data_IF_676008683521
#
_entry.id   IF_676008683521
#
_cell.length_a   1.000
_cell.length_b   1.000
_cell.length_c   1.000
_cell.angle_alpha   90.00
_cell.angle_beta   90.00
_cell.angle_gamma   90.00
#
_symmetry.space_group_name_H-M   'P 1'
#
loop_
_entity.id
_entity.type
_entity.pdbx_description
1 polymer ?
#
# COMPACT_ATOMS: atom_id res chain seq x y z
N UNK A 1 47.20 40.36 -23.58
CA UNK A 1 46.23 40.09 -24.83
C UNK A 1 46.58 38.63 -24.64
N UNK A 2 46.64 38.10 -23.63
CA UNK A 2 46.82 36.70 -23.58
C UNK A 2 46.00 35.72 -22.48
N UNK A 3 45.44 36.51 -21.96
CA UNK A 3 44.66 35.58 -20.85
C UNK A 3 43.45 35.91 -21.13
N UNK A 4 42.31 36.00 -21.77
CA UNK A 4 41.20 36.13 -22.13
C UNK A 4 40.09 35.19 -22.98
N UNK A 5 41.48 34.48 -23.47
CA UNK A 5 41.35 33.33 -24.53
C UNK A 5 41.16 31.72 -23.83
N UNK A 6 42.31 31.89 -22.56
CA UNK A 6 42.27 30.93 -22.01
C UNK A 6 41.11 30.41 -21.07
N UNK A 7 41.05 31.83 -20.65
CA UNK A 7 39.56 31.69 -20.00
C UNK A 7 38.12 31.01 -20.52
N UNK A 8 38.30 31.75 -21.45
CA UNK A 8 37.17 31.12 -22.37
C UNK A 8 36.93 29.61 -22.98
N UNK A 9 38.27 29.37 -23.23
CA UNK A 9 38.20 27.81 -23.50
C UNK A 9 37.79 26.73 -22.50
N UNK A 10 38.71 27.34 -21.03
CA UNK A 10 38.03 26.65 -19.96
C UNK A 10 36.53 26.62 -19.53
N UNK A 11 35.86 27.67 -19.90
CA UNK A 11 34.51 27.74 -19.21
C UNK A 11 33.68 27.07 -20.02
N UNK A 12 34.40 27.60 -21.63
CA UNK A 12 33.50 25.96 -22.64
C UNK A 12 33.77 24.65 -22.36
N UNK A 13 34.81 24.23 -22.22
CA UNK A 13 35.52 22.46 -21.55
C UNK A 13 34.34 22.14 -20.46
N UNK A 14 34.36 23.37 -19.60
CA UNK A 14 33.82 23.03 -18.24
C UNK A 14 31.93 22.71 -18.60
N UNK A 15 31.05 23.57 -19.32
CA UNK A 15 29.73 24.01 -19.75
C UNK A 15 29.34 22.65 -20.79
N UNK A 16 30.56 22.39 -21.57
CA UNK A 16 30.41 21.18 -22.43
C UNK A 16 30.39 19.60 -21.64
N UNK A 17 31.25 19.20 -20.65
CA UNK A 17 31.41 18.57 -19.32
C UNK A 17 30.37 18.48 -19.00
N UNK A 18 29.77 19.37 -18.06
CA UNK A 18 28.21 19.48 -17.45
C UNK A 18 27.33 18.75 -18.17
N UNK A 19 26.94 19.03 -19.79
CA UNK A 19 25.97 18.69 -20.60
C UNK A 19 26.44 17.19 -20.83
N UNK A 20 27.37 16.99 -20.77
CA UNK A 20 27.68 14.92 -21.47
C UNK A 20 27.20 14.67 -19.71
N UNK A 21 27.14 15.13 -18.89
CA UNK A 21 26.99 14.46 -17.41
C UNK A 21 26.05 14.28 -17.12
N UNK A 22 25.22 15.31 -17.73
CA UNK A 22 23.54 15.73 -17.42
C UNK A 22 22.95 14.49 -18.81
N UNK A 23 23.41 14.69 -20.13
CA UNK A 23 22.65 13.22 -20.73
C UNK A 23 23.10 12.25 -20.34
N UNK A 24 24.23 11.32 -20.09
CA UNK A 24 24.70 9.97 -19.45
C UNK A 24 23.74 9.92 -18.45
N UNK A 25 23.07 10.84 -17.49
CA UNK A 25 21.88 10.53 -16.60
C UNK A 25 20.90 10.06 -16.74
N UNK A 26 20.82 10.63 -17.29
CA UNK A 26 19.04 10.40 -18.58
C UNK A 26 18.79 9.24 -18.91
N UNK A 27 19.44 8.73 -19.83
CA UNK A 27 19.41 7.86 -20.36
C UNK A 27 19.52 6.58 -20.38
N UNK A 28 19.61 5.89 -18.77
CA UNK A 28 19.54 5.07 -18.03
C UNK A 28 18.82 4.65 -17.17
N UNK A 29 18.08 5.64 -16.82
CA UNK A 29 16.65 5.17 -15.94
C UNK A 29 15.41 5.33 -16.50
N UNK A 30 15.25 4.16 -16.89
CA UNK A 30 14.24 4.04 -17.77
C UNK A 30 13.62 3.11 -16.26
N UNK A 31 12.58 4.28 -15.98
CA UNK A 31 11.52 4.24 -15.08
C UNK A 31 10.90 2.50 -14.49
N UNK A 32 11.78 1.72 -13.60
CA UNK A 32 10.97 0.62 -13.42
C UNK A 32 9.64 0.93 -12.88
N UNK A 33 8.84 0.56 -13.77
CA UNK A 33 7.54 0.53 -13.86
C UNK A 33 7.34 -0.95 -12.68
N UNK A 34 7.70 -0.57 -11.18
CA UNK A 34 7.39 -1.12 -10.40
C UNK A 34 5.70 -1.32 -10.06
N UNK A 35 5.21 -2.41 -11.02
CA UNK A 35 4.17 -3.02 -10.41
C UNK A 35 3.92 -3.80 -9.65
N UNK A 36 3.04 -3.21 -8.91
CA UNK A 36 2.88 -4.73 -7.06
C UNK A 36 2.32 -5.50 -7.54
N UNK A 37 1.84 -6.05 -8.96
CA UNK A 37 1.15 -7.20 -9.66
C UNK A 37 2.58 -8.07 -10.45
N UNK A 38 2.64 -9.20 -10.02
CA UNK A 38 3.45 -10.22 -11.03
C UNK A 38 3.86 -10.17 -12.22
N UNK A 39 4.20 -10.64 -12.96
CA UNK A 39 3.94 -11.06 -14.66
C UNK A 39 2.89 -11.64 -14.86
N UNK A 40 2.00 -12.23 -14.16
CA UNK A 40 0.54 -13.04 -14.24
C UNK A 40 -0.36 -12.86 -13.43
N UNK A 41 -0.28 -10.96 -13.37
CA UNK A 41 -1.43 -10.00 -12.39
C UNK A 41 -1.90 -10.44 -11.31
N UNK A 42 -0.92 -11.52 -10.64
CA UNK A 42 -1.22 -11.46 -8.84
C UNK A 42 -0.72 -10.53 -8.40
N UNK A 43 -1.72 -9.38 -7.11
CA UNK A 43 -1.00 -8.29 -6.99
C UNK A 43 -0.27 -9.01 -5.43
N UNK A 44 0.60 -8.68 -5.00
CA UNK A 44 1.30 -8.98 -3.56
C UNK A 44 0.19 -8.12 -2.21
N UNK A 45 0.15 -9.12 -1.57
CA UNK A 45 -1.28 -9.05 -0.39
C UNK A 45 -0.43 -7.44 0.78
N UNK A 46 -0.56 -6.87 1.05
CA UNK A 46 -0.32 -6.21 2.55
C UNK A 46 -0.08 -6.59 3.41
N UNK A 47 1.63 -6.70 4.16
CA UNK A 47 1.60 -7.33 5.45
C UNK A 47 1.38 -5.93 6.62
N UNK A 48 0.70 -6.16 7.32
CA UNK A 48 1.05 -4.80 8.72
C UNK A 48 2.03 -5.16 9.58
N UNK A 49 2.86 -4.13 10.29
CA UNK A 49 3.89 -4.03 10.88
C UNK A 49 4.23 -5.89 11.93
N UNK A 50 4.80 -6.34 12.20
CA UNK A 50 4.64 -6.95 13.59
C UNK A 50 4.43 -6.33 14.77
N UNK A 51 4.84 -5.24 15.43
CA UNK A 51 4.62 -4.40 16.34
C UNK A 51 3.04 -3.79 16.79
N UNK A 52 1.75 -3.88 15.65
CA UNK A 52 0.73 -3.80 16.51
C UNK A 52 0.38 -4.97 16.86
N UNK A 53 0.06 -6.31 16.40
CA UNK A 53 -0.18 -7.44 16.61
C UNK A 53 0.72 -8.13 18.32
N UNK A 54 1.77 -7.54 18.37
CA UNK A 54 3.01 -7.32 19.43
C UNK A 54 2.18 -6.64 20.45
N UNK A 55 2.03 -5.69 20.44
CA UNK A 55 1.54 -4.44 21.40
C UNK A 55 -0.06 -4.83 21.59
N UNK A 56 -0.82 -4.87 20.79
CA UNK A 56 -2.37 -5.80 20.93
C UNK A 56 -2.27 -7.02 22.20
N UNK A 57 -1.32 -7.86 22.00
CA UNK A 57 -1.18 -9.05 22.50
C UNK A 57 -0.47 -8.94 24.28
N UNK A 58 0.30 -8.28 24.21
CA UNK A 58 0.96 -7.29 25.24
C UNK A 58 0.10 -7.07 26.44
N UNK A 59 -0.38 -6.14 25.92
CA UNK A 59 -1.32 -4.80 26.27
C UNK A 59 -2.69 -5.70 26.94
N UNK A 60 -2.78 -6.60 26.31
CA UNK A 60 -4.08 -7.67 26.83
C UNK A 60 -3.27 -8.54 27.78
N UNK A 61 -2.63 -9.30 27.78
CA UNK A 61 -1.92 -10.18 28.88
C UNK A 61 -1.87 -9.21 30.30
N UNK A 62 -0.87 -8.40 30.24
CA UNK A 62 -0.23 -7.21 30.82
C UNK A 62 -1.55 -6.46 31.29
N UNK A 63 -1.87 -5.68 30.80
CA UNK A 63 -3.02 -4.42 30.85
C UNK A 63 -4.16 -5.19 31.40
N UNK A 64 -4.69 -6.14 30.90
CA UNK A 64 -6.36 -7.04 30.87
C UNK A 64 -5.73 -7.94 32.52
N UNK A 65 -4.45 -8.31 32.59
CA UNK A 65 -4.50 -9.30 33.72
C UNK A 65 -4.53 -7.87 35.07
N UNK A 66 -4.00 -7.17 35.14
CA UNK A 66 -3.84 -6.60 35.90
C UNK A 66 -5.28 -5.31 36.32
N UNK A 67 -5.96 -5.00 35.28
CA UNK A 67 -7.11 -4.24 35.35
C UNK A 67 -7.70 -5.67 36.15
N UNK A 68 -7.93 -6.82 35.40
CA UNK A 68 -8.79 -7.80 36.37
C UNK A 68 -8.54 -8.50 37.88
N UNK A 69 -7.11 -8.22 37.86
CA UNK A 69 -6.75 -8.11 39.51
C UNK A 69 -7.36 -7.17 40.40
N UNK A 70 -6.90 -5.99 39.89
CA UNK A 70 -7.65 -4.72 40.74
C UNK A 70 -8.75 -4.70 40.87
N UNK A 71 -9.43 -5.07 39.84
CA UNK A 71 -11.32 -5.21 39.74
C UNK A 71 -11.61 -5.87 41.25
N UNK A 72 -11.26 -6.75 40.88
CA UNK A 72 -11.60 -8.37 41.94
C UNK A 72 -11.74 -7.70 42.98
N UNK A 73 -10.49 -7.25 43.90
CA UNK A 73 -9.37 -6.64 44.85
C UNK A 73 -10.80 -5.30 45.58
N UNK A 74 -10.95 -4.34 44.44
CA UNK A 74 -11.71 -3.03 44.98
C UNK A 74 -13.23 -3.73 44.87
N UNK A 75 -13.78 -4.80 44.42
CA UNK A 75 -15.38 -4.85 44.32
C UNK A 75 -15.71 -6.03 45.18
N UNK A 76 -14.63 -6.82 45.42
CA UNK A 76 -14.86 -8.11 46.88
C UNK A 76 -16.09 -7.69 47.84
N UNK A 77 -15.95 -6.33 48.44
CA UNK A 77 -16.15 -5.71 49.72
C UNK A 77 -17.72 -4.64 49.32
N UNK A 78 -17.49 -3.97 48.14
CA UNK A 78 -17.85 -3.02 48.10
C UNK A 78 -19.68 -3.01 46.64
N UNK A 79 -19.61 -4.11 46.47
CA UNK A 79 -20.57 -4.38 45.73
C UNK A 79 -21.60 -5.76 45.63
N UNK A 80 -22.76 -6.58 45.09
CA UNK A 80 -23.38 -7.51 44.83
C UNK A 80 -22.09 -8.42 44.58
N UNK A 81 -22.49 -9.51 44.98
CA UNK A 81 -21.10 -10.92 45.16
C UNK A 81 -21.02 -11.25 43.89
N UNK A 82 -22.04 -11.06 42.29
CA UNK A 82 -21.83 -11.27 41.13
C UNK A 82 -20.85 -10.36 40.61
N UNK A 83 -20.65 -9.21 41.12
CA UNK A 83 -19.71 -8.02 40.39
C UNK A 83 -18.13 -8.34 40.24
N UNK A 84 -17.29 -9.51 40.93
CA UNK A 84 -16.13 -10.01 40.81
C UNK A 84 -15.88 -10.93 40.09
N UNK A 85 -17.25 -11.26 39.03
CA UNK A 85 -16.99 -12.06 38.78
C UNK A 85 -16.90 -11.65 36.92
N UNK A 86 -17.06 -10.25 36.90
CA UNK A 86 -16.88 -9.88 35.56
C UNK A 86 -15.00 -9.59 35.67
N UNK A 87 -14.49 -8.90 36.76
CA UNK A 87 -12.96 -9.64 36.86
C UNK A 87 -12.06 -11.10 36.62
N UNK A 88 -13.07 -11.82 36.90
CA UNK A 88 -12.51 -12.88 36.26
C UNK A 88 -12.50 -13.34 34.80
N UNK A 89 -13.67 -12.92 34.34
CA UNK A 89 -14.49 -12.83 32.61
C UNK A 89 -12.89 -12.19 32.20
N UNK A 90 -12.80 -10.86 33.07
CA UNK A 90 -11.78 -10.48 32.13
C UNK A 90 -10.15 -10.82 31.77
N UNK A 91 -9.75 -11.51 33.09
CA UNK A 91 -8.97 -12.11 33.45
C UNK A 91 -8.83 -13.48 32.65
N UNK A 92 -9.92 -14.27 32.25
CA UNK A 92 -9.51 -15.28 31.06
C UNK A 92 -10.05 -15.06 29.89
N UNK A 93 -10.47 -13.92 29.18
CA UNK A 93 -10.57 -13.34 27.97
C UNK A 93 -8.90 -12.57 27.82
N UNK A 94 -8.67 -11.77 28.26
CA UNK A 94 -7.08 -10.85 28.76
C UNK A 94 -6.05 -12.49 28.18
N UNK A 95 -6.26 -13.46 28.68
CA UNK A 95 -5.23 -14.74 28.55
C UNK A 95 -5.28 -15.02 27.08
N UNK A 96 -6.49 -15.56 26.92
CA UNK A 96 -7.59 -16.59 25.63
C UNK A 96 -6.55 -15.03 24.67
N UNK A 97 -6.91 -13.66 23.92
CA UNK A 97 -6.97 -13.09 23.02
C UNK A 97 -5.72 -12.74 23.10
N UNK A 98 -4.77 -12.46 24.43
CA UNK A 98 -3.54 -12.04 24.11
C UNK A 98 -2.72 -12.85 23.99
N UNK A 99 -2.73 -14.66 23.95
CA UNK A 99 -1.69 -15.75 23.54
C UNK A 99 -2.41 -15.62 22.18
N UNK A 100 -3.49 -15.98 21.78
CA UNK A 100 -4.02 -15.05 20.47
C UNK A 100 -2.92 -14.36 19.16
N UNK A 101 -2.84 -13.11 19.95
CA UNK A 101 -2.26 -12.16 19.32
C UNK A 101 -0.48 -11.91 19.09
N UNK A 102 -0.18 -12.78 20.21
CA UNK A 102 1.05 -13.17 20.67
C UNK A 102 1.44 -14.63 19.52
N UNK A 103 0.80 -15.48 19.60
CA UNK A 103 0.70 -16.42 18.07
C UNK A 103 1.06 -15.43 17.03
N UNK A 104 0.29 -14.67 16.55
CA UNK A 104 0.38 -14.09 15.10
C UNK A 104 1.29 -12.96 15.28
N UNK A 105 2.21 -12.36 16.27
CA UNK A 105 3.33 -11.92 15.99
C UNK A 105 4.16 -12.81 15.74
N UNK A 106 4.48 -13.77 16.03
CA UNK A 106 5.39 -14.54 16.18
C UNK A 106 5.27 -15.95 15.12
N UNK A 107 4.25 -15.95 14.16
CA UNK A 107 3.94 -17.03 13.51
C UNK A 107 5.13 -16.96 12.43
N UNK A 108 5.25 -18.43 11.91
CA UNK A 108 6.23 -18.09 10.62
C UNK A 108 5.50 -17.60 9.27
N UNK A 109 4.18 -18.15 9.37
CA UNK A 109 3.74 -17.62 7.64
C UNK A 109 2.23 -16.68 8.58
N UNK A 110 2.39 -15.48 8.74
CA UNK A 110 1.05 -14.78 8.78
C UNK A 110 0.37 -14.10 7.96
N UNK A 111 -0.93 -14.10 8.31
CA UNK A 111 -1.95 -13.47 7.37
C UNK A 111 -1.59 -12.00 6.84
N UNK A 112 -2.14 -12.15 5.51
CA UNK A 112 -1.88 -10.22 5.07
C UNK A 112 -2.96 -10.04 5.58
N UNK A 113 -3.33 -8.30 6.20
CA UNK A 113 -4.14 -7.75 6.70
C UNK A 113 -5.59 -7.27 5.82
N UNK A 114 -5.08 -7.23 4.26
CA UNK A 114 -5.54 -6.91 2.81
C UNK A 114 -5.10 -8.18 1.89
N UNK A 115 -5.86 -8.85 1.32
CA UNK A 115 -5.34 -9.60 0.47
C UNK A 115 -6.09 -8.66 -0.79
N UNK A 116 -5.30 -7.90 -1.94
CA UNK A 116 -5.37 -7.20 -2.80
C UNK A 116 -5.37 -7.95 -4.25
N UNK A 117 -7.07 -8.37 -4.54
CA UNK A 117 -6.61 -8.95 -5.91
C UNK A 117 -6.89 -8.35 -7.08
N UNK A 118 -6.47 -8.82 -8.34
CA UNK A 118 -6.41 -7.76 -9.47
C UNK A 118 -8.22 -7.57 -9.85
N UNK A 119 -8.67 -6.46 -10.46
CA UNK A 119 -10.13 -5.79 -11.06
C UNK A 119 -10.72 -7.13 -11.82
N UNK A 120 -9.84 -7.76 -12.47
CA UNK A 120 -10.03 -8.89 -13.59
C UNK A 120 -10.31 -10.09 -12.80
N UNK A 121 -9.56 -10.46 -11.56
CA UNK A 121 -9.98 -11.84 -11.06
C UNK A 121 -11.18 -11.83 -9.91
N UNK A 122 -11.39 -10.32 -9.15
CA UNK A 122 -12.75 -10.25 -8.73
C UNK A 122 -12.93 -9.31 -8.68
N UNK A 123 -14.13 -9.39 -9.52
CA UNK A 123 -14.98 -8.04 -9.98
C UNK A 123 -15.80 -7.31 -8.50
N UNK A 124 -15.67 -6.09 -8.25
CA UNK A 124 -16.57 -5.49 -7.12
C UNK A 124 -17.40 -5.73 -7.53
N UNK A 125 -18.83 -6.52 -6.50
CA UNK A 125 -20.11 -6.63 -6.16
C UNK A 125 -20.67 -5.62 -6.87
N UNK A 126 -19.85 -3.91 -6.49
CA UNK A 126 -20.73 -3.09 -6.39
C UNK A 126 -20.57 -2.53 -7.92
N UNK A 127 -19.53 -2.82 -8.70
CA UNK A 127 -19.55 -2.62 -10.13
C UNK A 127 -20.96 -3.37 -11.01
N UNK A 128 -21.06 -4.29 -10.29
CA UNK A 128 -22.24 -4.62 -11.23
C UNK A 128 -23.75 -3.74 -10.88
N UNK A 129 -23.50 -3.31 -9.86
CA UNK A 129 -25.03 -2.43 -9.67
C UNK A 129 -24.90 -1.49 -9.95
N UNK A 130 -23.05 -0.63 -10.22
CA UNK A 130 -23.51 0.76 -10.65
C UNK A 130 -23.05 0.54 -12.34
N UNK A 131 -23.50 -0.53 -13.06
CA UNK A 131 -23.17 -1.16 -14.23
C UNK A 131 -21.64 -0.52 -14.89
N UNK A 132 -20.88 -0.26 -14.48
CA UNK A 132 -19.31 0.65 -14.50
C UNK A 132 -18.29 -1.08 -14.53
N UNK A 133 -19.04 -1.20 -16.33
CA UNK A 133 -17.85 -2.73 -17.20
C UNK A 133 -16.17 -1.53 -16.84
N UNK A 134 -15.37 -2.09 -16.35
CA UNK A 134 -14.31 -1.54 -16.34
C UNK A 134 -13.52 -3.37 -17.82
N UNK A 135 -14.19 -2.75 -18.66
CA UNK A 135 -13.51 -3.16 -20.25
C UNK A 135 -13.89 -2.09 -21.05
N UNK A 136 -13.48 -1.10 -21.43
CA UNK A 136 -13.71 0.37 -21.91
C UNK A 136 -11.98 0.34 -22.08
N UNK A 137 -11.27 -0.65 -23.09
CA UNK A 137 -10.81 -0.08 -24.33
C UNK A 137 -11.08 1.02 -24.71
N UNK A 138 -10.71 1.77 -24.81
CA UNK A 138 -11.46 3.62 -25.11
C UNK A 138 -10.58 4.06 -24.93
N UNK A 139 -9.60 3.88 -26.23
CA UNK A 139 -8.46 4.93 -26.92
C UNK A 139 -9.14 5.92 -26.98
N UNK A 140 -8.46 7.22 -26.07
CA UNK A 140 -9.22 8.25 -26.12
C UNK A 140 -8.13 9.05 -27.39
N UNK A 141 -8.99 9.72 -28.70
CA UNK A 141 -7.74 10.45 -29.24
C UNK A 141 -6.61 11.63 -28.91
N UNK A 142 -5.30 11.48 -28.80
CA UNK A 142 -4.56 12.32 -28.05
C UNK A 142 -4.65 13.37 -28.39
N UNK A 143 -5.19 13.94 -29.71
CA UNK A 143 -5.35 15.47 -30.63
C UNK A 143 -6.46 16.02 -30.12
N UNK A 144 -8.10 15.49 -30.63
CA UNK A 144 -8.90 16.14 -29.86
C UNK A 144 -9.29 15.47 -29.25
N UNK A 145 -9.55 14.62 -28.27
CA UNK A 145 -9.96 13.92 -26.67
C UNK A 145 -11.63 13.03 -27.20
N UNK A 146 -11.78 13.17 -28.55
CA UNK A 146 -12.78 12.10 -28.85
C UNK A 146 -12.73 10.41 -28.71
N UNK A 147 -13.31 9.66 -28.30
CA UNK A 147 -13.46 8.09 -28.15
C UNK A 147 -13.33 7.46 -29.75
N UNK A 148 -12.65 6.85 -29.24
CA UNK A 148 -12.01 6.27 -30.62
C UNK A 148 -11.91 4.64 -30.32
N UNK A 149 -12.80 4.05 -31.16
CA UNK A 149 -12.87 2.69 -31.56
C UNK A 149 -11.85 2.22 -32.01
N UNK A 150 -11.15 0.86 -31.32
CA UNK A 150 -9.90 0.41 -31.40
C UNK A 150 -9.93 -0.50 -32.36
N UNK A 151 -10.74 -0.56 -33.30
CA UNK A 151 -11.67 -0.76 -34.99
C UNK A 151 -10.40 0.06 -36.16
N UNK A 152 -10.14 1.12 -35.40
CA UNK A 152 -10.25 2.36 -36.68
C UNK A 152 -8.81 3.00 -36.43
N UNK A 153 -8.08 2.72 -37.85
CA UNK A 153 -6.64 3.44 -38.05
C UNK A 153 -6.58 5.09 -37.49
N UNK A 154 -7.49 5.88 -38.00
CA UNK A 154 -8.02 7.06 -37.42
C UNK A 154 -9.10 7.63 -37.29
N UNK A 155 -9.04 8.34 -36.39
CA UNK A 155 -9.85 9.17 -35.52
C UNK A 155 -11.04 9.63 -36.45
N UNK A 156 -11.99 9.36 -35.66
CA UNK A 156 -13.24 10.03 -37.25
C UNK A 156 -13.45 11.54 -36.26
N UNK A 157 -13.30 12.19 -35.74
CA UNK A 157 -13.33 13.16 -35.62
C UNK A 157 -12.25 14.73 -36.22
N UNK A 158 -11.13 14.01 -36.08
CA UNK A 158 -9.83 14.78 -36.54
C UNK A 158 -8.97 14.02 -37.40
N UNK A 159 -9.24 13.14 -37.70
CA UNK A 159 -8.66 12.03 -38.82
C UNK A 159 -7.18 11.90 -38.33
N UNK A 160 -6.80 11.87 -37.32
CA UNK A 160 -5.63 12.02 -36.65
C UNK A 160 -5.17 10.70 -36.34
N UNK A 161 -4.41 9.29 -36.97
CA UNK A 161 -3.75 8.29 -36.52
C UNK A 161 -4.05 7.87 -35.20
N UNK A 162 -4.74 7.16 -35.05
CA UNK A 162 -4.78 6.11 -33.48
C UNK A 162 -4.21 4.85 -34.07
N UNK A 163 -2.86 4.59 -33.27
CA UNK A 163 -1.94 3.48 -33.23
C UNK A 163 -2.10 2.37 -32.27
#
# INVERSE_FOLDING_TARGET
>A
RYEYTEFNWITRSINRNMKDTSKGSLENNSTQKVTMADEQGNIASVKTGRAPSLGRGLSELVGGSLFGVIWINTTAESGPQYWSLIGYFIIASSVITGIYHMYNAFAKNRFSAQDIVSPDKEPDPLNRVLGHDVRQDHSYCTNCGEKTNDDNKFCSNCGTKVV
#
